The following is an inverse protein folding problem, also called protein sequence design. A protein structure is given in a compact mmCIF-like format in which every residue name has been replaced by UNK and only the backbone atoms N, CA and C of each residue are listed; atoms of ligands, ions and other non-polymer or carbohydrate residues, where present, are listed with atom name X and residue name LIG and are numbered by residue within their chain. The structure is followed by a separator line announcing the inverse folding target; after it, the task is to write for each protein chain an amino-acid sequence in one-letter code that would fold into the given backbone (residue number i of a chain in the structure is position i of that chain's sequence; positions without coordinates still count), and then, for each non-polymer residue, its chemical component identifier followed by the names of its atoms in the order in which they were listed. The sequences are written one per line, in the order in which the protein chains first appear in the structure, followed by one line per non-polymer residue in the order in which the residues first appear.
data_IF_385509129923
#
_entry.id   IF_385509129923
#
_cell.length_a   1.000
_cell.length_b   1.000
_cell.length_c   1.000
_cell.angle_alpha   90.00
_cell.angle_beta   90.00
_cell.angle_gamma   90.00
#
_symmetry.space_group_name_H-M   'P 1'
#
loop_
_entity.id
_entity.type
_entity.pdbx_description
1 polymer ?
#
# COMPACT_ATOMS: atom_id res chain seq x y z
N UNK A 1 -11.08 1.08 1.26
CA UNK A 1 -10.46 -0.24 1.39
C UNK A 1 -9.93 0.31 3.17
N UNK A 2 -10.27 -1.34 4.08
CA UNK A 2 -9.70 -1.21 5.24
C UNK A 2 -9.09 -2.65 5.28
N UNK A 3 -7.71 -3.23 5.92
CA UNK A 3 -6.87 -4.72 6.10
C UNK A 3 -7.24 -5.02 7.52
N UNK A 4 -7.83 -5.65 7.69
CA UNK A 4 -7.73 -6.71 8.63
C UNK A 4 -6.41 -7.32 8.86
N UNK A 5 -5.92 -7.47 10.16
CA UNK A 5 -5.04 -8.22 11.18
C UNK A 5 -5.25 -8.93 12.30
N UNK A 6 -5.26 -10.22 12.22
CA UNK A 6 -5.77 -10.75 13.26
C UNK A 6 -4.86 -11.27 14.01
N UNK A 7 -4.78 -10.65 15.29
CA UNK A 7 -3.54 -10.50 16.24
C UNK A 7 -3.43 -11.98 16.94
N UNK A 8 -2.47 -12.52 17.03
CA UNK A 8 -1.70 -13.76 17.87
C UNK A 8 -2.00 -13.37 19.30
N UNK A 9 -1.34 -12.46 19.26
CA UNK A 9 -1.70 -11.85 21.34
C UNK A 9 -2.89 -11.03 21.23
N UNK A 10 -3.64 -10.55 22.10
CA UNK A 10 -4.70 -9.22 22.33
C UNK A 10 -3.70 -8.55 22.90
N UNK A 11 -4.08 -6.79 22.07
CA UNK A 11 -3.42 -5.83 22.82
C UNK A 11 -4.62 -4.80 23.69
N UNK A 12 -4.25 -4.20 24.82
CA UNK A 12 -5.06 -3.20 25.07
C UNK A 12 -4.59 -1.73 24.59
N UNK A 13 -6.00 -1.15 23.95
CA UNK A 13 -6.21 -0.04 23.45
C UNK A 13 -7.49 0.64 23.89
N UNK A 14 -7.78 2.24 24.06
CA UNK A 14 -8.54 2.97 25.02
C UNK A 14 -9.71 2.08 26.42
N UNK A 15 -8.65 1.16 26.24
CA UNK A 15 -9.14 0.18 27.72
C UNK A 15 -9.89 -1.03 27.23
N UNK A 16 -9.80 -1.29 26.52
CA UNK A 16 -10.72 -2.38 25.77
C UNK A 16 -9.51 -3.17 25.26
N UNK A 17 -9.93 -4.55 25.64
CA UNK A 17 -8.88 -5.68 24.69
C UNK A 17 -9.34 -5.99 23.18
N UNK A 18 -8.66 -6.19 22.29
CA UNK A 18 -8.26 -5.65 21.07
C UNK A 18 -7.61 -6.74 20.34
N UNK A 19 -8.50 -8.31 19.60
CA UNK A 19 -7.51 -9.14 19.12
C UNK A 19 -7.83 -9.34 17.61
N UNK A 20 -8.27 -8.25 16.93
CA UNK A 20 -8.61 -7.98 15.41
C UNK A 20 -8.01 -5.92 15.19
N UNK A 21 -6.88 -6.05 14.84
CA UNK A 21 -6.80 -4.47 14.15
C UNK A 21 -7.15 -4.21 12.90
N UNK A 22 -8.11 -2.76 13.17
CA UNK A 22 -8.79 -2.61 11.24
C UNK A 22 -7.88 -1.38 10.97
N UNK A 23 -6.76 -1.63 10.10
CA UNK A 23 -6.69 -0.69 9.14
C UNK A 23 -7.14 -0.60 8.25
N UNK A 24 -7.29 1.10 8.43
CA UNK A 24 -7.48 2.05 7.03
C UNK A 24 -6.85 2.57 6.91
N UNK A 25 -7.06 3.27 5.09
CA UNK A 25 -6.15 3.84 4.46
C UNK A 25 -5.89 4.96 5.23
N UNK A 26 -4.42 5.72 4.97
CA UNK A 26 -4.08 6.87 5.63
C UNK A 26 -4.50 8.09 4.73
N UNK A 27 -4.97 8.99 5.05
CA UNK A 27 -5.17 10.37 4.52
C UNK A 27 -3.52 11.01 4.29
N UNK A 28 -3.61 11.94 3.19
CA UNK A 28 -2.86 12.95 2.35
C UNK A 28 -2.18 13.53 3.63
N UNK A 29 -3.49 14.37 4.59
CA UNK A 29 -2.77 15.08 5.80
C UNK A 29 -1.84 14.22 6.77
N UNK A 30 -2.55 12.85 7.41
CA UNK A 30 -1.52 12.11 7.69
C UNK A 30 -0.30 11.77 7.82
N UNK A 31 -0.19 11.25 6.17
CA UNK A 31 0.69 11.24 5.71
C UNK A 31 1.91 12.57 5.69
N UNK A 32 1.75 13.10 5.42
CA UNK A 32 2.36 14.94 5.44
C UNK A 32 2.30 15.23 7.16
N UNK A 33 1.77 15.16 7.87
CA UNK A 33 2.06 15.03 9.50
C UNK A 33 2.91 14.11 9.97
N UNK A 34 3.44 12.92 9.50
CA UNK A 34 4.26 12.32 9.57
C UNK A 34 5.35 12.19 8.73
N UNK A 35 5.66 12.89 7.68
CA UNK A 35 6.80 13.50 7.19
C UNK A 35 7.53 12.25 6.18
N UNK A 36 7.18 10.97 6.59
CA UNK A 36 7.51 9.75 6.14
C UNK A 36 7.19 8.70 5.95
N UNK A 37 7.40 7.75 4.49
CA UNK A 37 7.01 6.56 4.04
C UNK A 37 7.15 5.37 5.20
N UNK A 38 6.48 4.40 5.11
CA UNK A 38 6.65 3.01 6.07
C UNK A 38 7.80 2.48 5.31
N UNK A 39 8.48 2.66 3.91
CA UNK A 39 9.73 1.91 3.69
C UNK A 39 10.20 2.71 2.85
N UNK A 40 11.35 2.32 2.87
CA UNK A 40 12.10 2.49 1.78
C UNK A 40 12.56 2.19 0.39
N UNK A 41 12.92 2.40 -0.63
CA UNK A 41 13.55 1.68 -2.12
C UNK A 41 14.89 1.98 -2.01
N UNK A 42 15.83 0.86 -1.78
CA UNK A 42 17.14 0.86 -1.73
C UNK A 42 17.67 0.78 -3.68
N UNK A 43 18.95 0.95 -3.89
CA UNK A 43 19.15 1.10 -4.98
C UNK A 43 19.37 0.06 -6.03
N UNK A 44 18.70 -1.19 -5.43
CA UNK A 44 19.20 -2.82 -5.86
C UNK A 44 17.34 -2.58 -6.09
N UNK A 45 16.48 -1.61 -5.85
CA UNK A 45 14.91 -1.82 -5.42
C UNK A 45 14.54 -2.37 -4.73
N UNK A 46 15.15 -2.96 -4.11
CA UNK A 46 14.80 -3.07 -2.52
C UNK A 46 13.76 -2.38 -1.98
N UNK A 47 12.69 -3.33 -1.10
CA UNK A 47 11.93 -2.73 -0.19
C UNK A 47 12.41 -2.53 1.27
N UNK A 48 12.73 -1.96 1.78
CA UNK A 48 13.02 -2.08 3.30
C UNK A 48 11.81 -1.45 4.75
N UNK A 49 11.75 -1.74 5.22
CA UNK A 49 10.03 -1.20 5.79
C UNK A 49 10.94 -0.05 6.86
N UNK A 50 10.75 0.98 7.47
CA UNK A 50 11.11 1.90 8.60
C UNK A 50 9.35 1.60 9.28
N UNK A 51 10.34 0.44 10.60
CA UNK A 51 9.45 0.52 11.89
C UNK A 51 8.80 1.39 12.64
N UNK A 52 9.91 2.31 12.77
CA UNK A 52 9.27 3.40 13.25
C UNK A 52 8.40 4.24 13.04
N UNK A 53 8.20 4.22 11.50
CA UNK A 53 7.59 5.12 11.03
C UNK A 53 6.11 4.13 10.73
N UNK A 54 6.54 2.28 10.33
CA UNK A 54 5.30 2.01 10.24
C UNK A 54 4.42 2.11 11.49
N UNK A 55 4.69 1.86 12.65
CA UNK A 55 4.52 2.04 13.85
C UNK A 55 3.43 3.32 14.23
N UNK A 56 3.78 4.44 13.56
CA UNK A 56 3.08 5.64 13.92
C UNK A 56 1.75 5.69 12.90
N UNK A 57 1.70 4.74 11.63
CA UNK A 57 1.28 4.62 10.68
C UNK A 57 -0.24 3.78 11.29
N UNK A 58 0.38 3.14 11.87
CA UNK A 58 -0.49 1.82 12.88
C UNK A 58 -1.59 1.86 13.62
N UNK A 59 -0.55 2.99 14.58
CA UNK A 59 -1.29 3.63 15.31
C UNK A 59 -2.45 4.55 14.82
N UNK A 60 -2.21 5.31 13.71
CA UNK A 60 -3.25 6.08 13.23
C UNK A 60 -4.12 5.37 12.46
N UNK A 61 -4.31 4.22 11.64
CA UNK A 61 -4.60 3.58 10.62
C UNK A 61 -5.18 2.60 11.35
N UNK A 62 -5.07 2.08 12.66
CA UNK A 62 -5.71 1.62 13.65
C UNK A 62 -6.69 2.22 14.36
N UNK A 63 -6.63 3.81 14.54
CA UNK A 63 -7.25 4.33 15.87
C UNK A 63 -6.99 4.03 17.14
N UNK A 64 -5.82 3.33 17.30
CA UNK A 64 -5.16 2.95 18.67
C UNK A 64 -4.21 3.77 18.97
N UNK A 65 -4.04 4.15 20.81
CA UNK A 65 -2.90 4.43 20.94
C UNK A 65 -1.64 3.88 20.58
N UNK A 66 -0.34 5.24 20.60
CA UNK A 66 1.05 4.33 19.97
C UNK A 66 1.69 3.46 20.94
N UNK A 67 0.84 3.63 22.02
CA UNK A 67 1.36 3.01 23.42
C UNK A 67 0.97 1.62 23.04
N UNK A 68 -0.15 1.11 22.47
CA UNK A 68 -1.36 -0.27 22.00
C UNK A 68 0.08 -0.51 21.28
N UNK A 69 0.52 -0.01 20.22
CA UNK A 69 1.42 -0.86 19.28
C UNK A 69 2.32 -1.38 19.82
N UNK A 70 2.73 -1.08 21.10
CA UNK A 70 3.92 -1.51 21.83
C UNK A 70 3.62 -2.82 22.19
N UNK A 71 2.80 -3.40 22.27
CA UNK A 71 2.09 -4.39 22.69
C UNK A 71 1.94 -5.70 21.53
N UNK A 72 2.29 -5.12 20.38
CA UNK A 72 2.10 -6.38 19.31
C UNK A 72 3.02 -7.00 19.95
N UNK A 73 2.59 -8.22 19.32
CA UNK A 73 3.93 -9.71 18.89
C UNK A 73 4.37 -8.97 18.02
N UNK A 74 5.98 -9.73 17.30
CA UNK A 74 6.74 -9.09 16.62
C UNK A 74 6.07 -9.72 14.99
N UNK A 75 5.25 -10.54 15.21
CA UNK A 75 4.95 -11.07 14.22
C UNK A 75 3.92 -10.30 13.12
N UNK A 76 2.85 -9.88 14.48
CA UNK A 76 1.96 -9.72 14.23
C UNK A 76 1.96 -7.47 13.75
N UNK A 77 2.80 -7.17 14.30
CA UNK A 77 3.54 -6.07 14.06
C UNK A 77 3.66 -5.74 12.36
N UNK A 78 4.75 -7.24 12.17
CA UNK A 78 5.04 -7.21 10.59
C UNK A 78 4.64 -7.28 9.98
N UNK A 79 2.90 -8.16 10.29
CA UNK A 79 1.69 -8.30 9.06
C UNK A 79 1.64 -6.59 8.99
N UNK A 80 1.05 -6.05 10.03
CA UNK A 80 0.43 -4.96 10.08
C UNK A 80 1.53 -4.08 9.50
N UNK A 81 2.88 -3.72 9.76
CA UNK A 81 3.46 -2.58 8.68
C UNK A 81 3.35 -3.09 7.09
N UNK A 82 3.55 -4.55 6.71
CA UNK A 82 3.28 -4.55 5.31
C UNK A 82 2.18 -4.45 4.71
N UNK A 83 0.82 -4.28 5.77
CA UNK A 83 -0.28 -4.08 5.38
C UNK A 83 -0.58 -2.77 5.21
N UNK A 84 0.42 -2.01 5.92
CA UNK A 84 0.17 -0.29 6.11
C UNK A 84 0.88 0.50 4.83
N UNK A 85 1.94 -0.75 4.50
CA UNK A 85 2.96 -0.42 2.88
C UNK A 85 2.31 -0.19 2.11
N UNK A 86 0.76 -1.87 1.49
CA UNK A 86 0.52 -1.98 0.40
C UNK A 86 -0.63 -0.91 0.00
N UNK A 87 -1.14 0.07 1.21
CA UNK A 87 -1.93 1.11 0.87
C UNK A 87 -0.75 2.50 0.37
N UNK A 88 0.04 2.24 0.28
CA UNK A 88 0.89 3.24 -0.73
C UNK A 88 0.88 3.18 -1.96
N UNK A 89 1.49 1.51 -2.10
CA UNK A 89 1.59 0.92 -3.21
C UNK A 89 0.58 0.50 -4.07
N UNK A 90 -1.21 0.15 -3.68
CA UNK A 90 -2.05 0.65 -4.83
C UNK A 90 -2.86 1.42 -4.22
N UNK A 91 -3.43 1.80 -5.97
CA UNK A 91 -4.38 3.28 -5.86
C UNK A 91 -5.61 2.44 -4.85
N UNK A 92 -6.48 3.47 -4.54
CA UNK A 92 -7.52 3.41 -4.17
C UNK A 92 -8.80 3.02 -4.89
N UNK A 93 -8.65 3.46 -6.12
CA UNK A 93 -9.61 2.54 -7.20
C UNK A 93 -8.97 2.41 -8.69
N UNK A 94 -9.33 1.20 -8.95
CA UNK A 94 -8.42 0.60 -9.90
C UNK A 94 -9.32 0.71 -11.50
N UNK A 95 -9.63 2.22 -12.10
CA UNK A 95 -10.33 2.43 -13.21
C UNK A 95 -9.36 1.72 -14.13
N UNK A 96 -10.05 0.10 -14.51
CA UNK A 96 -9.41 -0.62 -15.60
C UNK A 96 -9.71 0.16 -17.07
N UNK A 97 -8.67 0.10 -17.81
CA UNK A 97 -8.46 1.02 -18.58
C UNK A 97 -8.71 -0.56 -19.34
N UNK A 98 -10.19 -0.48 -20.01
CA UNK A 98 -10.64 -1.64 -20.98
C UNK A 98 -9.44 -1.34 -21.89
N UNK A 99 -8.70 -2.10 -22.63
CA UNK A 99 -7.75 -2.18 -23.56
C UNK A 99 -8.43 -2.97 -24.90
N UNK A 100 -9.38 -1.60 -25.56
CA UNK A 100 -10.24 -2.44 -26.95
C UNK A 100 -9.07 -2.69 -27.43
N UNK A 101 -9.06 -3.89 -28.36
CA UNK A 101 -7.83 -3.83 -29.36
C UNK A 101 -7.16 -3.27 -30.84
N UNK A 102 -6.17 -2.76 -31.34
CA UNK A 102 -5.63 -2.23 -31.97
C UNK A 102 -6.40 -3.22 -33.55
N UNK A 103 -6.28 -2.25 -35.04
CA UNK A 103 -6.19 -1.92 -36.17
C UNK A 103 -6.64 -1.34 -36.56
N UNK A 104 -6.76 -0.86 -37.92
CA UNK A 104 -6.16 -1.21 -39.26
C UNK A 104 -6.26 -0.64 -40.43
N UNK A 105 -5.75 -0.11 -41.26
CA UNK A 105 -3.98 0.12 -41.70
C UNK A 105 -3.94 1.61 -42.76
N UNK A 106 -2.76 2.43 -43.00
CA UNK A 106 -2.87 3.00 -43.99
C UNK A 106 -1.40 2.44 -44.66
N UNK A 107 -1.85 2.23 -45.86
CA UNK A 107 -0.27 2.03 -47.25
C UNK A 107 -0.12 2.65 -47.92
N UNK A 108 0.96 3.10 -47.65
CA UNK A 108 1.33 4.58 -48.56
C UNK A 108 2.78 4.16 -49.72
N UNK A 109 2.48 4.14 -50.92
CA UNK A 109 4.14 4.02 -52.06
C UNK A 109 4.20 2.31 -52.23
N UNK A 110 3.93 2.17 -53.80
CA UNK A 110 4.58 1.16 -53.96
C UNK A 110 4.76 1.66 -56.07
N UNK A 111 5.92 1.59 -56.30
CA UNK A 111 6.55 2.05 -57.81
C UNK A 111 6.45 1.29 -58.90
N UNK A 112 6.39 1.63 -59.85
CA UNK A 112 5.60 0.93 -61.26
C UNK A 112 6.21 -0.43 -61.72
N UNK A 113 5.81 -0.76 -62.71
CA UNK A 113 6.14 -1.68 -63.69
C UNK A 113 5.55 -1.31 -65.43
N UNK A 114 6.39 -1.50 -66.46
CA UNK A 114 6.66 -1.12 -67.74
C UNK A 114 6.86 -2.56 -68.52
N UNK A 115 5.46 -2.58 -69.35
CA UNK A 115 5.64 -3.87 -70.48
C UNK A 115 4.28 -4.22 -70.70
N UNK A 116 3.53 -4.33 -72.39
CA UNK A 116 4.33 -3.94 -73.51
C UNK A 116 2.84 -3.27 -74.16
#
# INVERSE_FOLDING_TARGET
MKENVKLSVPIQAHGEEVSVLELRRPTVQEVRAIKALPYKIDRDEAVTLDMDVAAKYIAVCGHIPPTSVNQLDLADLNDAAWKVAGFFMTPASTSTKTSSPSSTTSPGSGNPTLSM
#
